data_IF_397812735009
#
_entry.id   IF_397812735009
#
_cell.length_a   1.000
_cell.length_b   1.000
_cell.length_c   1.000
_cell.angle_alpha   90.00
_cell.angle_beta   90.00
_cell.angle_gamma   90.00
#
_symmetry.space_group_name_H-M   'P 1'
#
loop_
_entity.id
_entity.type
_entity.pdbx_description
1 polymer ?
#
# COMPACT_ATOMS: atom_id res chain seq x y z
N UNK A 1 17.09 7.10 -1.98
CA UNK A 1 16.34 7.29 -3.08
C UNK A 1 16.65 7.86 -4.03
N UNK A 2 15.99 7.29 -5.00
CA UNK A 2 16.15 7.27 -6.95
C UNK A 2 14.70 8.41 -7.14
N UNK A 3 15.34 9.58 -7.57
CA UNK A 3 14.31 10.37 -8.57
C UNK A 3 14.08 10.23 -10.04
N UNK A 4 12.55 9.11 -10.57
CA UNK A 4 12.53 9.14 -11.38
C UNK A 4 12.29 10.50 -12.53
N UNK A 5 11.70 11.15 -12.25
CA UNK A 5 11.83 12.55 -13.01
C UNK A 5 12.56 13.74 -12.39
N UNK A 6 12.47 15.09 -12.50
CA UNK A 6 12.54 16.66 -12.43
C UNK A 6 14.49 16.03 -11.28
N UNK A 7 15.15 15.32 -12.15
CA UNK A 7 16.37 15.16 -11.56
C UNK A 7 17.39 16.21 -11.47
N UNK A 8 16.86 17.50 -11.92
CA UNK A 8 17.43 18.66 -11.99
C UNK A 8 17.61 19.66 -10.67
N UNK A 9 16.21 19.44 -9.76
CA UNK A 9 16.25 19.86 -8.36
C UNK A 9 16.64 19.03 -7.02
N UNK A 10 16.88 19.64 -6.31
CA UNK A 10 17.53 18.67 -4.55
C UNK A 10 16.11 17.99 -4.63
N UNK A 11 16.09 17.78 -3.33
CA UNK A 11 15.38 16.69 -2.76
C UNK A 11 14.33 16.83 -1.39
N UNK A 12 14.85 18.37 -1.54
CA UNK A 12 14.11 19.04 -0.17
C UNK A 12 12.57 19.00 -0.32
N UNK A 13 11.82 18.38 -1.25
CA UNK A 13 10.51 18.22 -1.32
C UNK A 13 10.15 17.03 -0.57
N UNK A 14 10.77 15.50 -0.70
CA UNK A 14 11.04 14.82 -0.19
C UNK A 14 10.87 14.59 1.13
N UNK A 15 11.96 15.51 1.70
CA UNK A 15 12.25 15.86 3.02
C UNK A 15 11.57 16.53 4.13
N UNK A 16 10.94 17.36 3.05
CA UNK A 16 9.81 17.63 4.16
C UNK A 16 8.81 17.31 4.40
N UNK A 17 8.15 16.74 3.47
CA UNK A 17 7.15 15.17 3.64
C UNK A 17 7.25 14.19 4.38
N UNK A 18 9.15 14.00 4.60
CA UNK A 18 9.42 13.27 5.60
C UNK A 18 9.03 13.71 6.89
N UNK A 19 9.31 15.37 7.28
CA UNK A 19 9.66 16.23 8.50
C UNK A 19 7.78 16.31 8.67
N UNK A 20 7.25 16.13 7.86
CA UNK A 20 5.37 16.30 8.11
C UNK A 20 4.96 15.42 8.56
N UNK A 21 5.14 14.14 7.90
CA UNK A 21 4.61 12.80 8.41
C UNK A 21 5.25 12.58 9.93
N UNK A 22 6.22 13.30 10.16
CA UNK A 22 6.41 12.88 11.99
C UNK A 22 5.71 13.56 12.93
N UNK A 23 5.06 14.66 12.72
CA UNK A 23 4.19 15.71 13.51
C UNK A 23 2.98 14.69 13.97
N UNK A 24 2.91 14.95 15.04
CA UNK A 24 2.13 14.55 15.90
C UNK A 24 0.39 15.23 16.07
N UNK A 25 -0.52 14.42 16.47
CA UNK A 25 -1.62 15.35 17.06
C UNK A 25 -2.37 15.84 15.97
N UNK A 26 -2.57 16.92 16.13
CA UNK A 26 -3.57 18.14 15.37
C UNK A 26 -2.71 18.20 14.09
N UNK A 27 -1.39 18.92 14.33
CA UNK A 27 -0.57 19.26 13.45
C UNK A 27 -0.22 18.18 12.56
N UNK A 28 0.05 16.64 12.40
CA UNK A 28 -0.10 15.87 11.75
C UNK A 28 -1.55 15.91 10.83
N UNK A 29 -2.71 16.08 11.73
CA UNK A 29 -4.05 15.87 10.77
C UNK A 29 -4.08 16.64 9.68
N UNK A 30 -3.33 17.98 9.73
CA UNK A 30 -3.26 19.29 9.06
C UNK A 30 -2.48 18.88 7.97
N UNK A 31 -1.46 18.64 8.24
CA UNK A 31 -0.65 18.41 7.32
C UNK A 31 -0.67 17.46 6.51
N UNK A 32 -1.45 16.43 6.87
CA UNK A 32 -2.32 15.41 5.90
C UNK A 32 -3.02 16.09 5.03
N UNK A 33 -4.31 16.84 5.49
CA UNK A 33 -5.40 17.21 4.92
C UNK A 33 -5.02 18.22 3.58
N UNK A 34 -3.57 18.97 3.97
CA UNK A 34 -2.63 20.09 3.21
C UNK A 34 -2.26 19.32 1.77
N UNK A 35 -1.24 18.18 2.26
CA UNK A 35 -0.49 17.54 1.84
C UNK A 35 -0.22 16.49 0.71
N UNK A 36 -1.57 15.57 1.41
CA UNK A 36 -1.81 14.02 0.95
C UNK A 36 -2.99 14.21 -0.26
N UNK A 37 -2.88 13.24 -1.17
CA UNK A 37 -4.38 13.02 -1.79
C UNK A 37 -4.66 11.70 -0.72
N UNK A 38 -5.51 11.85 -0.10
CA UNK A 38 -6.24 11.17 1.33
C UNK A 38 -7.36 10.05 0.20
N UNK A 39 -7.98 10.80 -0.69
CA UNK A 39 -9.11 9.91 -1.62
C UNK A 39 -7.90 8.98 -2.72
N UNK A 40 -7.22 9.36 -3.08
CA UNK A 40 -6.34 8.54 -3.70
C UNK A 40 -5.62 7.38 -3.01
N UNK A 41 -5.17 7.69 -1.81
CA UNK A 41 -4.30 7.16 -0.87
C UNK A 41 -5.49 5.70 -0.18
N UNK A 42 -6.80 5.92 -0.29
CA UNK A 42 -7.94 5.14 0.47
C UNK A 42 -8.22 4.76 -0.93
N UNK A 43 -8.39 4.95 -1.87
CA UNK A 43 -8.36 4.24 -3.02
C UNK A 43 -7.35 3.01 -3.77
N UNK A 44 -6.65 3.43 -3.58
CA UNK A 44 -5.30 2.84 -3.42
C UNK A 44 -5.18 1.13 -2.22
N UNK A 45 -5.45 2.06 -1.26
CA UNK A 45 -5.35 0.89 0.03
C UNK A 45 -6.54 -0.20 -0.38
N UNK A 46 -7.98 0.52 -0.83
CA UNK A 46 -8.98 -0.62 -0.82
C UNK A 46 -8.94 -1.88 -2.60
N UNK A 47 -8.03 -1.06 -3.52
CA UNK A 47 -7.71 -1.87 -4.99
C UNK A 47 -7.10 -2.67 -4.47
N UNK A 48 -5.72 -2.47 -3.57
CA UNK A 48 -5.01 -3.23 -3.32
C UNK A 48 -5.19 -4.98 -2.24
N UNK A 49 -6.69 -4.32 -1.67
CA UNK A 49 -7.07 -5.37 -0.56
C UNK A 49 -7.52 -6.47 -1.47
N UNK A 50 -8.14 -5.87 -2.76
CA UNK A 50 -9.28 -6.57 -3.59
C UNK A 50 -8.22 -7.25 -4.62
N UNK A 51 -7.14 -7.04 -4.91
CA UNK A 51 -6.53 -7.73 -6.00
C UNK A 51 -5.32 -8.47 -4.95
N UNK A 52 -5.63 -8.25 -3.44
CA UNK A 52 -4.52 -9.18 -2.39
C UNK A 52 -3.21 -9.23 -2.77
N UNK A 53 -2.73 -8.04 -3.02
CA UNK A 53 -1.14 -7.64 -3.34
C UNK A 53 -0.87 -7.26 -1.73
N UNK A 54 -0.05 -8.04 -1.46
CA UNK A 54 0.74 -8.51 0.30
C UNK A 54 2.03 -7.81 0.25
N UNK A 55 2.71 -8.00 -0.95
CA UNK A 55 4.05 -7.45 -0.70
C UNK A 55 4.38 -5.83 -1.09
N UNK A 56 3.29 -5.00 -0.59
CA UNK A 56 3.26 -3.52 -1.12
C UNK A 56 3.80 -3.04 0.35
N UNK A 57 3.73 -3.57 1.38
CA UNK A 57 4.57 -3.18 2.53
C UNK A 57 5.65 -2.63 2.76
N UNK A 58 6.59 -2.80 1.89
CA UNK A 58 7.94 -1.92 1.81
C UNK A 58 8.39 -1.73 0.71
N UNK A 59 8.17 -1.91 -0.90
CA UNK A 59 8.38 -1.97 -2.08
C UNK A 59 7.24 -2.30 -2.84
N UNK A 60 7.16 -1.96 -3.73
CA UNK A 60 6.52 -2.20 -5.52
C UNK A 60 5.60 -0.67 -5.48
N UNK A 61 6.07 0.22 -5.25
CA UNK A 61 5.15 1.46 -5.31
C UNK A 61 6.25 3.26 -5.60
N UNK A 62 5.64 3.63 -6.33
CA UNK A 62 6.45 5.16 -6.50
C UNK A 62 5.28 6.16 -5.23
N UNK A 63 6.03 7.39 -4.73
CA UNK A 63 5.54 8.49 -4.50
C UNK A 63 5.86 9.61 -5.71
N UNK A 64 4.32 10.06 -5.69
CA UNK A 64 4.46 11.02 -6.57
C UNK A 64 4.18 12.83 -6.49
N UNK A 65 4.29 13.70 -6.87
CA UNK A 65 4.59 15.28 -6.27
C UNK A 65 3.51 15.62 -7.35
N UNK A 66 2.56 15.71 -7.48
CA UNK A 66 1.81 17.07 -8.17
C UNK A 66 2.11 18.29 -8.24
N UNK A 67 3.32 18.71 -8.52
CA UNK A 67 3.96 20.16 -8.45
C UNK A 67 3.65 20.63 -9.49
N UNK A 68 3.30 22.33 -9.38
CA UNK A 68 2.54 22.98 -10.23
C UNK A 68 0.63 23.00 -10.74
N UNK A 69 0.33 22.02 -10.19
CA UNK A 69 -1.57 22.16 -9.58
C UNK A 69 -2.08 21.71 -8.49
N UNK A 70 -1.56 20.62 -7.88
CA UNK A 70 -2.34 21.05 -6.31
C UNK A 70 -1.11 20.79 -5.45
N UNK A 71 -0.30 20.46 -5.65
CA UNK A 71 1.27 20.46 -4.44
C UNK A 71 0.95 19.08 -3.55
N UNK A 72 -0.35 18.37 -3.95
CA UNK A 72 0.08 17.12 -2.80
C UNK A 72 0.89 15.36 -3.30
N UNK A 73 0.69 14.84 -2.44
CA UNK A 73 1.75 13.57 -2.70
C UNK A 73 0.81 12.24 -2.81
N UNK A 74 0.82 11.84 -3.79
CA UNK A 74 -0.23 10.95 -3.87
C UNK A 74 1.11 9.07 -4.06
N UNK A 75 0.61 7.96 -3.69
CA UNK A 75 1.04 6.65 -4.23
C UNK A 75 0.63 6.21 -5.63
N UNK A 76 1.48 5.72 -6.01
CA UNK A 76 1.26 4.97 -7.19
C UNK A 76 1.81 3.05 -7.32
N UNK A 77 0.83 2.41 -7.56
CA UNK A 77 1.17 0.88 -7.35
C UNK A 77 2.32 0.70 -8.64
N UNK A 78 3.34 -0.02 -8.27
CA UNK A 78 4.38 -0.93 -8.80
C UNK A 78 4.14 -2.12 -8.90
N UNK A 79 4.91 -3.17 -9.87
CA UNK A 79 4.46 -4.74 -9.75
C UNK A 79 3.85 -5.24 -8.85
N UNK A 80 2.62 -5.56 -9.95
CA UNK A 80 1.59 -5.94 -9.14
C UNK A 80 1.41 -7.58 -9.67
N UNK A 81 2.55 -8.22 -10.24
CA UNK A 81 2.36 -9.85 -10.92
C UNK A 81 1.95 -10.47 -9.29
N UNK A 82 2.03 -10.56 -8.19
CA UNK A 82 2.27 -10.82 -7.26
C UNK A 82 0.71 -11.17 -6.12
N UNK A 83 0.04 -10.87 -7.63
CA UNK A 83 -1.30 -10.23 -6.93
C UNK A 83 -2.24 -11.47 -7.16
N UNK A 84 -3.58 -11.38 -6.96
CA UNK A 84 -4.75 -12.56 -7.16
C UNK A 84 -4.65 -14.03 -7.00
N UNK A 85 -3.73 -13.90 -5.77
CA UNK A 85 -3.40 -15.03 -5.65
C UNK A 85 -2.17 -15.79 -5.75
N UNK A 86 -1.40 -15.42 -6.55
CA UNK A 86 -0.13 -15.63 -6.95
C UNK A 86 0.67 -14.99 -5.56
N UNK A 87 1.53 -15.83 -5.28
CA UNK A 87 2.75 -15.43 -4.81
C UNK A 87 4.45 -16.21 -5.23
N UNK A 88 5.08 -15.48 -4.94
CA UNK A 88 6.57 -15.93 -5.28
C UNK A 88 7.51 -17.27 -4.13
N UNK A 89 7.79 -18.03 -4.82
CA UNK A 89 8.37 -18.77 -4.15
C UNK A 89 10.40 -19.59 -4.85
N UNK A 90 10.76 -20.21 -3.96
CA UNK A 90 12.27 -20.42 -4.72
C UNK A 90 12.44 -21.43 -5.42
N UNK A 91 11.07 -22.03 -5.77
CA UNK A 91 11.20 -23.05 -6.44
C UNK A 91 10.50 -23.33 -8.09
N UNK A 92 9.72 -22.24 -8.45
CA UNK A 92 8.94 -21.81 -9.54
C UNK A 92 8.94 -20.52 -9.81
N UNK A 93 9.35 -19.47 -8.70
CA UNK A 93 9.96 -17.82 -8.75
C UNK A 93 8.52 -17.29 -9.29
N UNK A 94 8.14 -16.49 -10.25
CA UNK A 94 7.33 -15.55 -11.12
C UNK A 94 5.98 -17.17 -11.64
N UNK A 95 7.06 -17.84 -11.96
CA UNK A 95 6.06 -18.78 -13.16
C UNK A 95 5.39 -19.62 -12.31
N UNK A 96 4.99 -19.83 -10.81
CA UNK A 96 4.65 -20.63 -10.18
C UNK A 96 2.62 -20.33 -10.55
N UNK A 97 2.01 -21.48 -11.21
CA UNK A 97 0.76 -21.34 -11.36
C UNK A 97 -0.42 -22.03 -9.92
N UNK A 98 0.12 -22.16 -8.64
CA UNK A 98 -0.58 -22.40 -7.71
C UNK A 98 -1.31 -21.13 -6.69
N UNK A 99 -2.84 -21.13 -6.70
CA UNK A 99 -3.47 -20.01 -6.20
C UNK A 99 -3.47 -20.14 -4.55
N UNK A 100 -2.56 -18.92 -3.65
CA UNK A 100 -2.47 -19.21 -2.66
C UNK A 100 -3.47 -18.13 -2.11
N UNK A 101 -4.45 -18.61 -0.90
CA UNK A 101 -5.10 -17.67 -0.02
C UNK A 101 -4.43 -17.69 1.09
N UNK A 102 -3.08 -16.83 0.99
CA UNK A 102 -2.37 -16.43 2.15
C UNK A 102 -2.95 -14.83 2.29
N UNK A 103 -3.50 -14.77 3.87
CA UNK A 103 -4.38 -13.64 4.55
C UNK A 103 -3.69 -12.44 4.31
N UNK A 104 -4.31 -11.35 3.96
CA UNK A 104 -3.83 -9.93 3.88
C UNK A 104 -3.28 -9.50 5.03
N UNK A 105 -3.50 -9.89 6.16
CA UNK A 105 -3.51 -9.71 7.67
C UNK A 105 -2.20 -10.42 8.40
N UNK A 106 -2.11 -11.55 7.79
CA UNK A 106 -1.00 -12.56 8.49
C UNK A 106 0.67 -11.85 8.73
N UNK A 107 0.36 -10.85 8.49
CA UNK A 107 1.81 -10.13 8.13
C UNK A 107 2.21 -8.82 9.80
N UNK A 108 1.15 -8.57 10.23
CA UNK A 108 0.94 -8.16 11.39
C UNK A 108 0.74 -8.89 12.72
N UNK A 109 1.01 -8.44 13.61
CA UNK A 109 -0.04 -9.48 14.78
C UNK A 109 -0.96 -9.22 14.55
N UNK A 110 -1.97 -9.95 15.14
CA UNK A 110 -2.89 -10.58 15.40
C UNK A 110 -3.70 -8.69 16.40
N UNK A 111 -4.06 -7.60 15.31
CA UNK A 111 -5.13 -6.98 15.93
C UNK A 111 -6.66 -7.50 16.02
N UNK A 112 -6.85 -7.76 17.36
CA UNK A 112 -7.81 -8.74 17.77
C UNK A 112 -9.04 -7.83 17.23
N UNK A 113 -9.54 -8.19 16.38
CA UNK A 113 -11.27 -8.17 16.46
C UNK A 113 -12.20 -8.55 15.07
N UNK A 114 -11.31 -9.26 14.41
CA UNK A 114 -12.35 -10.46 13.60
C UNK A 114 -13.40 -11.40 14.62
N UNK A 115 -14.79 -11.15 14.35
CA UNK A 115 -15.38 -12.43 15.02
C UNK A 115 -14.92 -13.65 13.87
N UNK A 116 -14.68 -14.31 14.72
CA UNK A 116 -14.36 -16.17 14.14
C UNK A 116 -15.90 -16.27 13.59
N UNK A 117 -16.00 -15.97 12.03
CA UNK A 117 -16.87 -16.54 11.31
C UNK A 117 -16.19 -17.86 10.74
N UNK A 118 -16.74 -19.12 11.84
CA UNK A 118 -16.41 -20.61 11.92
C UNK A 118 -17.01 -21.31 10.99
N UNK A 119 -16.35 -21.52 9.77
CA UNK A 119 -16.65 -22.73 9.56
C UNK A 119 -17.97 -23.47 8.91
N UNK A 120 -18.67 -24.16 7.79
CA UNK A 120 -19.24 -24.74 7.24
C UNK A 120 -20.14 -25.38 8.36
N UNK A 121 -21.49 -24.97 8.32
CA UNK A 121 -22.48 -26.14 8.42
C UNK A 121 -22.62 -27.00 7.73
N UNK A 122 -22.87 -28.26 7.99
CA UNK A 122 -23.57 -29.17 6.67
C UNK A 122 -24.58 -28.99 6.20
N UNK A 123 -25.42 -29.15 5.37
CA UNK A 123 -26.36 -29.09 4.47
C UNK A 123 -27.12 -30.84 5.13
N UNK A 124 -27.81 -30.93 6.12
CA UNK A 124 -28.97 -31.83 6.38
C UNK A 124 -30.03 -31.67 5.47
N UNK A 125 -30.77 -32.98 5.17
CA UNK A 125 -31.77 -33.00 4.27
C UNK A 125 -33.03 -32.60 4.99
#
# INVERSE_FOLDING_TARGET
MEKKTRRFENNADLQSLINGLDLRGQALVNYLYDNIDIPRCVNLLAANSVIRNIDMHRKNWYIYRDTGQSGEWAILPWDLDLSHGRTWNTQNTYFDNRLYRKDLWSAAPAFAWAPTCSQTRPFVP
#
